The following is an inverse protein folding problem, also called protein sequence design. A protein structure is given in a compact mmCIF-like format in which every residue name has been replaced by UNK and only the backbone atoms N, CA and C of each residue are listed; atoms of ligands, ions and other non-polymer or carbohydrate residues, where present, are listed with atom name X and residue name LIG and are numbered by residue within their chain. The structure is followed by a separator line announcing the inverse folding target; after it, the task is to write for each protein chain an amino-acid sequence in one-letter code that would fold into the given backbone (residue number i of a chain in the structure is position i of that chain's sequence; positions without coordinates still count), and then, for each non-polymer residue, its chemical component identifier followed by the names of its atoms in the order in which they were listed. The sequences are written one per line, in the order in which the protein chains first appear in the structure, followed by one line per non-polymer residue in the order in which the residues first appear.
data_IF_604663377823
#
_entry.id   IF_604663377823
#
_cell.length_a   1.000
_cell.length_b   1.000
_cell.length_c   1.000
_cell.angle_alpha   90.00
_cell.angle_beta   90.00
_cell.angle_gamma   90.00
#
_symmetry.space_group_name_H-M   'P 1'
#
loop_
_entity.id
_entity.type
_entity.pdbx_description
1 polymer ?
#
# COMPACT_ATOMS: atom_id res chain seq x y z
N UNK A 1 -15.73 12.82 0.36
CA UNK A 1 -15.63 11.77 0.06
C UNK A 1 -13.95 11.21 -0.40
N UNK A 2 -13.61 10.18 -0.03
CA UNK A 2 -12.35 9.52 -0.18
C UNK A 2 -12.64 9.68 -2.52
N UNK A 3 -11.78 9.40 -2.76
CA UNK A 3 -11.50 8.47 -4.34
C UNK A 3 -11.69 7.00 -4.20
N UNK A 4 -12.85 6.75 -4.92
CA UNK A 4 -13.34 4.92 -4.76
C UNK A 4 -12.26 4.47 -5.16
N UNK A 5 -11.78 3.35 -4.91
CA UNK A 5 -10.73 1.98 -4.99
C UNK A 5 -10.87 1.96 -6.90
N UNK A 6 -12.21 1.71 -7.19
CA UNK A 6 -12.54 1.72 -8.33
C UNK A 6 -11.84 2.38 -9.53
N UNK A 7 -11.60 3.99 -8.75
CA UNK A 7 -12.02 4.47 -10.00
C UNK A 7 -10.38 4.91 -9.80
N UNK A 8 -9.44 4.52 -8.70
CA UNK A 8 -8.25 4.94 -8.59
C UNK A 8 -7.79 3.48 -9.75
N UNK A 9 -7.66 2.57 -9.12
CA UNK A 9 -6.99 1.58 -9.74
C UNK A 9 -8.14 0.91 -10.90
N UNK A 10 -8.95 0.48 -11.11
CA UNK A 10 -9.73 0.54 -12.69
C UNK A 10 -8.97 1.38 -13.92
N UNK A 11 -8.72 2.48 -13.62
CA UNK A 11 -8.59 3.05 -14.91
C UNK A 11 -6.35 3.60 -15.00
N UNK A 12 -6.05 3.42 -13.69
CA UNK A 12 -4.43 3.36 -13.32
C UNK A 12 -3.96 2.52 -13.09
N UNK A 13 -4.25 1.35 -12.91
CA UNK A 13 -3.74 0.13 -12.40
C UNK A 13 -2.76 -0.43 -13.30
N UNK A 14 -2.39 -0.44 -14.70
CA UNK A 14 -1.45 -0.88 -15.52
C UNK A 14 -0.28 -0.05 -15.16
N UNK A 15 -0.60 0.97 -14.36
CA UNK A 15 0.74 2.28 -13.94
C UNK A 15 1.19 1.42 -12.82
N UNK A 16 0.75 1.67 -11.46
CA UNK A 16 1.00 1.28 -10.61
C UNK A 16 1.65 -0.20 -10.07
N UNK A 17 0.73 -1.26 -11.17
CA UNK A 17 1.71 -2.34 -11.12
C UNK A 17 2.85 -2.88 -11.87
N UNK A 18 3.20 -2.02 -12.94
CA UNK A 18 3.61 -2.35 -14.04
C UNK A 18 5.28 -1.51 -13.26
N UNK A 19 5.65 -1.10 -12.06
CA UNK A 19 6.41 -0.69 -11.54
C UNK A 19 6.76 -1.59 -10.27
N UNK A 20 6.70 -3.11 -10.75
CA UNK A 20 7.42 -4.16 -9.95
C UNK A 20 9.06 -4.26 -10.38
N UNK A 21 10.05 -3.50 -10.29
CA UNK A 21 11.05 -3.58 -10.63
C UNK A 21 12.30 -3.78 -9.52
N UNK A 22 13.22 -4.38 -9.58
CA UNK A 22 14.26 -4.96 -8.85
C UNK A 22 14.70 -3.47 -8.50
N UNK A 23 14.88 -2.32 -9.32
CA UNK A 23 15.72 -1.01 -8.60
C UNK A 23 14.44 -0.29 -8.35
N UNK A 24 13.25 -0.29 -7.37
CA UNK A 24 12.26 -0.02 -7.19
C UNK A 24 13.23 1.21 -6.43
N UNK A 25 12.49 2.77 -6.30
CA UNK A 25 12.59 3.79 -5.08
C UNK A 25 12.11 2.99 -3.76
N UNK A 26 11.37 2.21 -3.62
CA UNK A 26 10.42 1.95 -2.54
C UNK A 26 10.92 0.61 -1.92
N UNK A 27 12.13 -0.04 -2.26
CA UNK A 27 13.41 -1.13 -1.94
C UNK A 27 13.32 -1.40 -0.27
N UNK A 28 13.14 0.03 0.20
CA UNK A 28 13.75 -0.25 2.03
C UNK A 28 11.92 -0.33 2.39
N UNK A 29 11.03 -0.08 1.63
CA UNK A 29 9.74 -0.40 2.38
C UNK A 29 9.44 -1.88 2.21
N UNK A 30 9.42 -2.25 1.15
CA UNK A 30 9.18 -3.96 0.54
C UNK A 30 9.78 -5.05 1.16
N UNK A 31 11.64 -4.24 1.69
CA UNK A 31 12.07 -5.47 2.54
C UNK A 31 12.33 -5.50 3.95
N UNK A 32 11.48 -3.73 4.82
CA UNK A 32 11.19 -3.98 6.01
C UNK A 32 9.78 -4.54 5.80
N UNK A 33 8.94 -4.99 5.28
CA UNK A 33 7.79 -5.89 5.31
C UNK A 33 8.15 -7.10 5.00
N UNK A 34 8.68 -7.40 3.76
CA UNK A 34 9.60 -9.08 3.96
C UNK A 34 9.87 -9.53 5.28
N UNK A 35 11.33 -8.29 5.79
CA UNK A 35 11.99 -8.84 7.20
C UNK A 35 10.93 -9.14 8.25
N UNK A 36 9.93 -8.33 8.08
CA UNK A 36 8.78 -8.47 9.32
C UNK A 36 7.69 -9.40 9.27
N UNK A 37 7.90 -10.03 7.81
CA UNK A 37 6.77 -11.32 7.47
C UNK A 37 7.89 -12.88 7.70
N UNK A 38 9.41 -12.51 7.22
CA UNK A 38 10.08 -13.64 7.75
C UNK A 38 10.25 -14.11 9.21
N UNK A 39 9.90 -13.32 10.01
CA UNK A 39 9.82 -13.42 11.73
C UNK A 39 8.56 -14.09 12.10
N UNK A 40 7.00 -14.35 11.54
CA UNK A 40 6.64 -14.47 11.54
C UNK A 40 5.99 -16.41 11.13
N UNK A 41 7.31 -17.04 10.31
CA UNK A 41 7.25 -18.04 10.13
C UNK A 41 5.77 -18.99 8.99
N UNK A 42 5.37 -17.53 8.90
CA UNK A 42 4.22 -18.31 7.57
C UNK A 42 4.10 -18.79 7.02
N UNK A 43 3.26 -19.84 6.62
CA UNK A 43 2.78 -20.63 5.46
C UNK A 43 2.34 -20.30 4.39
N UNK A 44 1.14 -19.67 5.03
CA UNK A 44 -0.02 -19.05 4.15
C UNK A 44 -0.18 -17.58 3.99
N UNK A 45 -0.21 -16.76 3.55
CA UNK A 45 0.15 -15.50 3.07
C UNK A 45 -1.11 -15.12 2.18
N UNK A 46 -2.17 -13.81 2.56
CA UNK A 46 -2.92 -13.19 1.63
C UNK A 46 -2.64 -11.93 1.75
N UNK A 47 -2.10 -11.58 0.35
CA UNK A 47 -1.98 -9.69 -0.16
C UNK A 47 -3.21 -9.48 -0.62
N UNK A 48 -4.15 -8.50 0.28
CA UNK A 48 -4.85 -8.08 -0.01
C UNK A 48 -5.14 -6.55 0.52
N UNK A 49 -5.29 -5.32 -0.57
CA UNK A 49 -5.42 -5.51 -2.15
C UNK A 49 -4.47 -5.50 -2.20
N UNK A 50 -4.32 -6.25 -3.74
CA UNK A 50 -2.82 -6.73 -4.52
C UNK A 50 -1.79 -5.62 -4.42
N UNK A 51 -0.44 -6.10 -4.05
CA UNK A 51 0.54 -4.99 -4.24
C UNK A 51 1.71 -5.79 -4.96
N UNK A 52 1.88 -5.29 -6.46
CA UNK A 52 2.60 -6.26 -7.25
C UNK A 52 3.78 -6.24 -7.20
N UNK A 53 4.50 -5.22 -6.49
CA UNK A 53 5.97 -5.29 -5.84
C UNK A 53 6.33 -6.86 -4.92
N UNK A 54 5.41 -7.37 -4.30
CA UNK A 54 5.40 -8.41 -3.37
C UNK A 54 5.66 -9.67 -4.13
N UNK A 55 4.85 -9.83 -5.67
CA UNK A 55 5.49 -11.29 -6.07
C UNK A 55 6.65 -11.50 -6.81
N UNK A 56 7.84 -10.73 -6.43
CA UNK A 56 9.38 -10.64 -7.13
C UNK A 56 9.74 -11.12 -5.87
N UNK A 57 9.30 -10.67 -4.71
CA UNK A 57 9.78 -10.92 -2.96
C UNK A 57 9.60 -12.39 -2.62
N UNK A 58 8.38 -12.55 -2.92
CA UNK A 58 7.52 -13.89 -2.14
C UNK A 58 8.52 -15.44 -3.33
N UNK A 59 9.86 -15.83 -2.53
CA UNK A 59 10.60 -16.84 -3.05
C UNK A 59 10.82 -17.76 -2.00
N UNK A 60 9.94 -18.68 -2.30
CA UNK A 60 10.68 -20.13 -1.39
C UNK A 60 9.17 -20.36 -0.76
N UNK A 61 8.92 -21.49 0.70
CA UNK A 61 8.37 -22.14 1.24
C UNK A 61 6.68 -21.47 1.24
N UNK A 62 6.89 -20.23 1.17
CA UNK A 62 5.40 -19.41 1.64
C UNK A 62 4.72 -19.53 0.58
N UNK A 63 3.23 -19.95 0.59
CA UNK A 63 2.15 -20.33 -0.02
C UNK A 63 1.20 -18.90 -0.16
N UNK A 64 1.60 -17.54 -1.15
CA UNK A 64 0.95 -16.75 -1.17
C UNK A 64 -0.32 -16.39 -2.23
N UNK A 65 -1.48 -16.27 -1.82
CA UNK A 65 -2.91 -16.14 -2.27
C UNK A 65 -2.87 -14.52 -2.76
N UNK A 66 -2.84 -13.75 -3.95
CA UNK A 66 -2.80 -12.73 -4.43
C UNK A 66 -4.33 -12.53 -4.36
N UNK A 67 -5.30 -11.53 -3.65
CA UNK A 67 -6.53 -10.81 -3.90
C UNK A 67 -7.02 -8.93 -4.42
N UNK A 68 -7.84 -8.71 -5.05
CA UNK A 68 -7.88 -7.36 -5.35
C UNK A 68 -8.97 -7.40 -5.38
N UNK A 69 -9.88 -6.01 -5.14
CA UNK A 69 -11.22 -6.16 -5.24
C UNK A 69 -11.90 -5.25 -6.79
N UNK A 70 -10.41 -4.83 -7.63
CA UNK A 70 -10.24 -4.64 -8.67
C UNK A 70 -9.25 -5.65 -9.91
N UNK A 71 -9.54 -6.77 -10.58
CA UNK A 71 -8.52 -6.99 -11.03
C UNK A 71 -8.67 -6.55 -12.83
N UNK A 72 -8.02 -5.80 -13.57
CA UNK A 72 -8.04 -5.09 -14.97
C UNK A 72 -7.67 -6.68 -15.76
N UNK A 73 -7.95 -6.24 -17.00
CA UNK A 73 -7.69 -7.07 -18.14
C UNK A 73 -5.96 -7.26 -18.19
N UNK A 74 -5.22 -6.65 -17.83
CA UNK A 74 -4.47 -6.53 -18.56
C UNK A 74 -3.24 -7.37 -16.80
N UNK A 75 -3.95 -7.25 -15.94
CA UNK A 75 -3.68 -8.37 -15.10
C UNK A 75 -4.19 -10.01 -14.66
N UNK A 76 -4.73 -10.05 -15.62
CA UNK A 76 -5.46 -11.52 -15.77
C UNK A 76 -4.65 -12.80 -15.76
N UNK A 77 -3.52 -12.51 -16.36
CA UNK A 77 -2.67 -13.96 -16.35
C UNK A 77 -2.08 -13.96 -14.96
N UNK A 78 -2.05 -13.01 -13.85
CA UNK A 78 -1.46 -12.68 -12.78
C UNK A 78 -2.05 -14.06 -11.44
N UNK A 79 -2.88 -14.81 -12.02
CA UNK A 79 -3.80 -15.60 -10.70
C UNK A 79 -3.97 -14.99 -9.78
N UNK A 80 -4.60 -13.44 -10.13
CA UNK A 80 -5.04 -12.40 -8.88
C UNK A 80 -6.95 -12.88 -8.87
N UNK A 81 -6.90 -13.01 -7.42
CA UNK A 81 -8.22 -13.30 -7.46
C UNK A 81 -9.28 -12.54 -7.19
N UNK A 82 -10.49 -11.87 -7.80
CA UNK A 82 -11.21 -10.91 -7.69
C UNK A 82 -12.65 -11.43 -6.24
N UNK A 83 -12.35 -10.21 -5.46
CA UNK A 83 -12.85 -10.04 -4.37
C UNK A 83 -14.16 -8.86 -4.14
N UNK A 84 -14.38 -8.81 -2.72
CA UNK A 84 -15.15 -7.28 -2.66
C UNK A 84 -14.25 -7.32 -0.94
N UNK A 85 -14.97 -6.29 -0.53
CA UNK A 85 -14.68 -5.87 1.28
C UNK A 85 -14.89 -6.86 1.91
N UNK A 86 -15.98 -8.03 1.60
CA UNK A 86 -16.14 -8.83 2.81
C UNK A 86 -14.86 -10.31 2.93
N UNK A 87 -14.61 -10.01 1.22
CA UNK A 87 -13.28 -11.25 1.13
C UNK A 87 -14.06 -12.27 0.63
N UNK A 88 -15.19 -12.14 0.03
CA UNK A 88 -16.28 -13.08 -0.44
C UNK A 88 -15.40 -13.98 -1.25
N UNK A 89 -15.40 -15.31 -1.24
CA UNK A 89 -14.58 -16.49 -1.93
C UNK A 89 -13.13 -16.38 -1.41
N UNK A 90 -13.06 -16.07 -0.15
CA UNK A 90 -11.87 -16.19 0.32
C UNK A 90 -12.24 -17.30 1.72
N UNK A 91 -11.53 -17.98 1.60
CA UNK A 91 -11.68 -19.68 2.86
C UNK A 91 -11.43 -18.75 4.15
N UNK A 92 -12.53 -18.86 5.25
CA UNK A 92 -12.33 -18.70 6.55
C UNK A 92 -11.07 -19.74 7.54
N UNK A 93 -10.59 -19.15 8.20
CA UNK A 93 -9.33 -19.58 9.34
C UNK A 93 -8.40 -20.51 8.36
N UNK A 94 -7.73 -19.98 7.42
CA UNK A 94 -6.70 -20.61 6.10
C UNK A 94 -5.33 -19.52 6.33
N UNK A 95 -5.41 -18.38 6.41
CA UNK A 95 -4.15 -17.59 6.14
C UNK A 95 -3.44 -17.39 8.04
N UNK A 96 -2.49 -17.83 7.64
CA UNK A 96 -1.09 -17.20 9.05
C UNK A 96 -1.41 -15.91 8.96
N UNK A 97 -0.95 -15.17 7.89
CA UNK A 97 -0.87 -13.58 7.43
C UNK A 97 -1.97 -13.47 6.51
N UNK A 98 -2.25 -11.90 6.92
CA UNK A 98 -2.89 -10.67 6.05
C UNK A 98 -1.87 -9.76 5.98
N UNK A 99 -1.61 -9.55 4.69
CA UNK A 99 -0.88 -8.34 4.39
C UNK A 99 -1.74 -7.45 3.16
N UNK A 100 -1.82 -6.00 3.71
CA UNK A 100 -2.70 -4.96 3.31
C UNK A 100 -1.49 -3.65 3.16
N UNK A 101 -1.41 -3.24 2.01
CA UNK A 101 -0.71 -2.27 1.52
C UNK A 101 -1.10 -1.17 1.07
N UNK A 102 -1.23 0.03 1.41
CA UNK A 102 -1.76 1.44 0.88
C UNK A 102 -3.01 1.36 -0.49
N UNK A 103 -3.88 0.48 0.00
CA UNK A 103 -5.13 0.64 -0.30
C UNK A 103 -6.62 1.21 0.52
N UNK A 104 -6.70 0.56 1.64
CA UNK A 104 -7.96 1.01 2.54
C UNK A 104 -7.96 2.10 2.66
N UNK A 105 -6.93 3.10 2.08
CA UNK A 105 -7.24 4.70 2.72
C UNK A 105 -8.50 5.23 0.93
N UNK A 106 -8.65 4.72 0.35
CA UNK A 106 -9.66 4.56 -0.77
C UNK A 106 -10.66 4.22 -0.50
N UNK A 107 -11.52 3.38 0.96
CA UNK A 107 -12.53 3.30 1.97
C UNK A 107 -12.65 4.09 2.43
N UNK A 108 -14.38 4.09 2.29
CA UNK A 108 -15.29 4.72 3.41
C UNK A 108 -15.15 4.05 4.73
N UNK A 109 -15.12 4.76 6.34
CA UNK A 109 -14.95 3.99 7.43
C UNK A 109 -15.72 2.53 7.64
N UNK A 110 -17.10 2.64 7.50
CA UNK A 110 -17.68 1.35 7.65
C UNK A 110 -17.02 0.41 6.23
N UNK A 111 -16.68 0.79 4.88
CA UNK A 111 -15.92 -0.40 4.11
C UNK A 111 -14.60 -0.38 4.87
N UNK A 112 -13.90 -0.07 5.53
CA UNK A 112 -12.94 -0.21 6.57
C UNK A 112 -12.78 -0.92 7.31
N UNK A 113 -13.72 -0.40 8.12
CA UNK A 113 -14.22 -1.69 9.31
C UNK A 113 -15.06 -3.20 8.48
N UNK A 114 -15.48 -2.92 7.77
CA UNK A 114 -15.80 -4.52 7.25
C UNK A 114 -14.96 -4.85 6.54
N UNK A 115 -14.15 -4.48 6.01
CA UNK A 115 -12.76 -5.11 5.47
C UNK A 115 -12.03 -5.47 6.97
N UNK A 116 -11.62 -5.19 7.87
CA UNK A 116 -10.53 -5.38 9.00
C UNK A 116 -11.70 -7.04 9.14
N UNK A 117 -12.95 -7.08 9.65
CA UNK A 117 -14.05 -7.88 10.33
C UNK A 117 -13.60 -9.37 9.34
N UNK A 118 -13.36 -8.71 8.19
CA UNK A 118 -13.22 -10.04 6.90
C UNK A 118 -11.92 -10.37 6.96
N UNK A 119 -10.84 -9.70 7.46
CA UNK A 119 -8.91 -10.08 7.07
C UNK A 119 -9.27 -10.96 8.67
N UNK A 120 -10.20 -10.20 9.30
CA UNK A 120 -9.99 -11.59 10.94
C UNK A 120 -10.72 -12.22 10.48
N UNK A 121 -11.31 -12.75 9.62
CA UNK A 121 -12.36 -14.11 9.56
C UNK A 121 -12.01 -14.92 8.82
N UNK A 122 -10.63 -14.65 7.68
CA UNK A 122 -9.90 -15.46 6.78
C UNK A 122 -8.41 -15.83 7.76
N UNK A 123 -8.28 -15.33 8.53
CA UNK A 123 -7.01 -14.98 9.36
C UNK A 123 -7.31 -16.30 10.36
N UNK A 124 -6.09 -17.23 10.54
CA UNK A 124 -6.68 -18.34 11.75
C UNK A 124 -6.22 -17.92 12.68
N UNK A 125 -6.64 -18.78 14.02
CA UNK A 125 -6.65 -18.42 15.52
C UNK A 125 -4.67 -18.09 15.73
N UNK A 126 -4.41 -17.29 15.99
CA UNK A 126 -3.27 -16.51 16.44
C UNK A 126 -2.53 -15.79 15.23
N UNK A 127 -3.60 -16.05 13.97
CA UNK A 127 -3.15 -15.37 12.64
C UNK A 127 -2.79 -13.91 12.80
N UNK A 128 -2.11 -13.16 12.13
CA UNK A 128 -2.05 -11.70 12.28
C UNK A 128 -2.03 -11.10 10.89
N UNK A 129 -2.36 -9.73 11.55
CA UNK A 129 -2.92 -8.61 9.86
C UNK A 129 -2.01 -7.53 9.99
N UNK A 130 -1.13 -7.64 9.07
CA UNK A 130 -0.42 -6.71 9.20
C UNK A 130 -0.77 -5.76 7.44
N UNK A 131 -1.08 -4.29 8.38
CA UNK A 131 -1.46 -3.17 7.50
C UNK A 131 -0.42 -2.41 7.43
N UNK A 132 -0.11 -1.36 6.02
CA UNK A 132 1.25 -0.71 5.92
C UNK A 132 0.32 0.53 5.48
N UNK A 133 -0.61 1.84 5.61
CA UNK A 133 -0.94 2.63 5.24
C UNK A 133 -0.64 4.34 5.50
N UNK A 134 -0.84 5.08 4.85
CA UNK A 134 -1.01 6.02 5.41
C UNK A 134 -1.83 6.89 6.23
N UNK A 135 -0.84 7.75 7.04
CA UNK A 135 -1.27 8.44 8.50
C UNK A 135 -1.99 9.69 7.74
N UNK A 136 -3.32 10.03 8.35
CA UNK A 136 -4.16 11.15 8.30
C UNK A 136 -2.54 12.18 8.86
N UNK A 137 -2.83 13.48 8.07
CA UNK A 137 -1.83 14.78 8.69
C UNK A 137 -0.71 14.45 8.09
N UNK A 138 -0.40 13.20 7.35
CA UNK A 138 1.15 13.09 7.24
C UNK A 138 1.72 13.93 5.99
N UNK A 139 2.94 13.82 6.27
CA UNK A 139 3.38 14.36 4.17
C UNK A 139 2.95 13.92 3.37
N UNK A 140 3.13 12.44 3.51
CA UNK A 140 2.76 11.42 2.57
C UNK A 140 1.14 11.68 1.97
N UNK A 141 0.16 12.05 3.03
CA UNK A 141 -1.06 12.03 3.17
C UNK A 141 -1.30 13.70 2.12
N UNK A 142 -0.80 14.71 2.64
CA UNK A 142 -0.37 15.93 1.99
C UNK A 142 -0.21 15.66 0.77
N UNK A 143 0.73 15.26 0.55
CA UNK A 143 1.79 14.87 -1.12
C UNK A 143 0.23 14.10 -2.51
N UNK A 144 -0.06 12.53 -1.33
CA UNK A 144 -1.22 12.64 -2.27
C UNK A 144 -2.68 13.34 -2.65
N UNK A 145 -3.06 14.15 -1.49
CA UNK A 145 -4.21 14.63 -2.15
C UNK A 145 -4.12 15.97 -2.55
N UNK A 146 -3.03 16.95 -1.98
CA UNK A 146 -2.39 18.49 -2.21
C UNK A 146 -2.35 18.60 -4.05
N UNK A 147 -0.86 17.40 -4.24
CA UNK A 147 -0.36 17.34 -5.54
C UNK A 147 -0.72 16.09 -6.39
N UNK A 148 -0.85 14.82 -5.84
CA UNK A 148 -1.33 14.15 -6.81
C UNK A 148 -2.94 14.22 -6.66
N UNK A 149 -3.59 14.45 -5.96
CA UNK A 149 -4.92 14.61 -6.53
C UNK A 149 -5.14 15.73 -7.56
N UNK A 150 -4.31 16.96 -7.70
CA UNK A 150 -4.66 17.60 -8.41
C UNK A 150 -4.22 17.33 -9.76
N UNK A 151 -3.32 16.61 -10.29
CA UNK A 151 -2.47 16.69 -11.14
C UNK A 151 -3.06 14.94 -11.91
N UNK A 152 -3.48 14.08 -11.38
CA UNK A 152 -3.88 12.82 -11.64
C UNK A 152 -5.58 13.31 -12.54
N UNK A 153 -5.46 12.30 -13.61
CA UNK A 153 -7.01 12.13 -14.44
C UNK A 153 -7.72 11.60 -13.43
N UNK A 154 -8.00 10.59 -12.05
CA UNK A 154 -9.01 10.50 -11.39
C UNK A 154 -9.09 11.13 -9.98
N UNK A 155 -8.19 12.27 -9.87
CA UNK A 155 -7.84 12.96 -8.52
C UNK A 155 -7.17 12.06 -8.09
N UNK A 156 -7.20 12.28 -6.88
CA UNK A 156 -6.54 11.16 -5.22
C UNK A 156 -7.17 12.11 -3.82
N UNK A 157 -7.95 12.07 -3.20
CA UNK A 157 -8.44 11.92 -1.78
C UNK A 157 -8.33 10.76 -0.96
N UNK A 158 -7.64 10.61 0.05
CA UNK A 158 -7.83 9.29 0.68
C UNK A 158 -8.66 9.80 1.88
N UNK A 159 -8.99 8.60 2.79
CA UNK A 159 -9.33 8.56 4.09
C UNK A 159 -8.66 7.68 5.13
N UNK A 160 -7.63 8.50 5.26
CA UNK A 160 -6.38 8.42 5.63
C UNK A 160 -6.70 7.95 7.24
N UNK A 161 -5.80 6.87 7.84
CA UNK A 161 -5.65 6.33 8.91
C UNK A 161 -5.81 7.79 10.17
N UNK A 162 -6.48 7.62 10.69
CA UNK A 162 -6.95 8.79 12.14
C UNK A 162 -5.85 8.65 13.09
N UNK A 163 -5.36 9.00 14.37
CA UNK A 163 -5.02 8.48 15.32
C UNK A 163 -6.04 7.38 16.41
N UNK A 164 -7.29 7.54 16.27
CA UNK A 164 -7.76 6.33 16.88
C UNK A 164 -8.06 4.93 15.78
N UNK A 165 -7.31 4.83 15.00
CA UNK A 165 -7.55 3.49 13.56
C UNK A 165 -7.83 2.20 14.64
N UNK A 166 -6.25 2.50 15.65
CA UNK A 166 -6.24 1.41 16.69
C UNK A 166 -7.49 0.54 17.23
N UNK A 167 -8.21 1.55 17.91
CA UNK A 167 -9.93 1.22 18.41
C UNK A 167 -10.34 0.51 17.38
N UNK A 168 -10.48 0.90 16.44
CA UNK A 168 -11.55 0.72 14.55
C UNK A 168 -10.54 -1.07 14.71
N UNK A 169 -9.30 -1.27 14.80
CA UNK A 169 -9.11 -2.69 14.51
C UNK A 169 -9.11 -3.33 15.47
N UNK A 170 -9.28 -2.75 16.68
CA UNK A 170 -9.78 -3.61 18.08
C UNK A 170 -10.85 -3.95 18.11
N UNK A 171 -12.18 -2.92 17.65
CA UNK A 171 -13.49 -3.38 17.12
C UNK A 171 -13.63 -4.58 16.09
N UNK A 172 -12.47 -4.33 15.22
CA UNK A 172 -13.04 -5.46 14.03
C UNK A 172 -12.55 -7.14 14.97
N UNK A 173 -12.15 -7.18 15.95
CA UNK A 173 -12.08 -8.70 17.00
C UNK A 173 -10.66 -8.64 17.12
N UNK A 174 -9.29 -7.72 16.93
CA UNK A 174 -7.98 -7.94 17.23
C UNK A 174 -7.98 -7.90 18.52
N UNK A 175 -7.14 -8.60 18.99
CA UNK A 175 -6.54 -8.76 20.48
C UNK A 175 -5.54 -7.91 20.97
N UNK A 176 -4.49 -8.23 19.87
CA UNK A 176 -3.10 -7.34 20.12
C UNK A 176 -2.70 -6.13 19.09
N UNK A 177 -2.81 -5.18 19.04
CA UNK A 177 -2.71 -4.22 18.08
C UNK A 177 -1.35 -3.04 18.37
N UNK A 178 -0.63 -2.70 17.71
CA UNK A 178 0.70 -2.17 17.34
C UNK A 178 0.02 -1.52 16.40
N UNK A 179 0.87 0.00 16.44
CA UNK A 179 0.90 1.25 15.59
C UNK A 179 2.15 2.03 15.29
N UNK A 180 2.84 1.43 14.65
CA UNK A 180 4.35 2.09 14.42
C UNK A 180 4.18 3.25 12.97
N UNK A 181 5.09 4.45 13.27
CA UNK A 181 5.21 5.41 12.00
C UNK A 181 6.12 5.59 11.64
N UNK A 182 6.38 5.34 10.33
CA UNK A 182 8.01 4.69 9.94
C UNK A 182 8.12 5.67 8.82
N UNK A 183 9.09 6.44 8.83
CA UNK A 183 9.76 6.72 7.39
C UNK A 183 10.65 6.03 6.74
N UNK A 184 10.41 6.11 5.03
CA UNK A 184 10.66 4.82 4.19
C UNK A 184 11.63 5.94 3.44
N UNK A 185 13.04 5.60 3.08
CA UNK A 185 13.51 6.42 1.98
C UNK A 185 13.54 5.88 0.61
N UNK A 186 12.75 6.65 0.05
CA UNK A 186 12.66 6.26 -1.14
C UNK A 186 13.97 7.13 -2.34
N UNK A 187 14.66 5.62 -2.44
CA UNK A 187 15.87 6.13 -3.20
C UNK A 187 15.97 6.31 -4.82
N UNK A 188 16.67 7.53 -5.14
CA UNK A 188 16.78 7.57 -6.48
C UNK A 188 17.97 7.91 -7.19
N UNK A 189 18.35 7.50 -8.66
CA UNK A 189 19.82 7.50 -8.94
C UNK A 189 20.17 9.33 -9.13
N UNK A 190 18.92 10.03 -9.61
CA UNK A 190 18.96 11.55 -9.51
C UNK A 190 17.78 12.27 -10.15
N UNK A 191 18.12 13.09 -10.54
CA UNK A 191 16.35 14.12 -10.44
C UNK A 191 15.50 13.65 -11.73
N UNK A 192 15.88 13.01 -12.40
CA UNK A 192 15.54 12.44 -14.21
C UNK A 192 15.02 11.19 -13.60
N UNK A 193 15.41 10.84 -12.61
CA UNK A 193 15.05 9.11 -12.49
C UNK A 193 13.54 9.34 -11.68
N UNK A 194 13.95 10.26 -10.64
CA UNK A 194 12.81 10.37 -9.58
C UNK A 194 11.87 10.93 -10.37
N UNK A 195 11.71 12.02 -11.58
CA UNK A 195 10.64 12.31 -12.11
C UNK A 195 9.75 11.48 -12.86
N UNK A 196 10.73 10.74 -13.85
CA UNK A 196 10.33 9.92 -14.29
C UNK A 196 9.51 8.72 -13.98
N UNK A 197 9.64 8.41 -12.65
CA UNK A 197 9.39 7.18 -11.83
C UNK A 197 8.28 7.64 -10.82
N UNK A 198 8.17 9.28 -10.44
CA UNK A 198 6.87 9.74 -9.64
C UNK A 198 5.70 9.66 -10.87
N UNK A 199 5.92 10.55 -12.22
CA UNK A 199 5.17 10.89 -12.92
C UNK A 199 4.56 8.96 -13.32
N UNK A 200 5.27 8.36 -13.48
CA UNK A 200 4.53 6.85 -14.12
C UNK A 200 4.19 6.60 -13.00
N UNK A 201 4.78 6.09 -11.17
CA UNK A 201 3.33 5.68 -10.32
C UNK A 201 2.72 6.19 -9.99
N UNK A 202 2.38 7.80 -10.29
CA UNK A 202 0.93 8.89 -9.72
C UNK A 202 0.40 8.66 -11.45
N UNK A 203 1.10 8.62 -12.25
CA UNK A 203 0.32 8.71 -13.15
C UNK A 203 0.02 10.31 -13.91
N UNK A 204 1.63 11.04 -13.27
CA UNK A 204 1.62 12.34 -13.53
C UNK A 204 2.21 13.04 -15.24
N UNK A 205 1.92 12.67 -15.73
CA UNK A 205 2.55 12.20 -17.02
C UNK A 205 2.34 14.16 -18.09
N UNK A 206 1.37 14.74 -17.93
CA UNK A 206 1.14 16.29 -18.09
C UNK A 206 2.03 17.63 -17.36
N UNK A 207 2.75 16.87 -16.01
CA UNK A 207 3.09 17.88 -15.30
C UNK A 207 4.75 18.72 -15.74
N UNK A 208 4.93 19.87 -16.07
CA UNK A 208 6.45 20.07 -15.89
C UNK A 208 7.32 19.42 -15.23
N UNK A 209 8.04 19.26 -15.06
CA UNK A 209 9.34 18.61 -14.05
C UNK A 209 9.70 19.58 -13.02
N UNK A 210 10.03 20.69 -13.40
CA UNK A 210 10.17 21.40 -12.11
C UNK A 210 8.88 21.61 -11.28
N UNK A 211 7.85 22.05 -11.35
CA UNK A 211 6.61 21.54 -11.02
C UNK A 211 6.60 20.11 -9.89
N UNK A 212 6.97 19.19 -10.46
CA UNK A 212 6.88 18.07 -9.94
C UNK A 212 8.31 18.35 -8.46
N UNK A 213 8.93 18.33 -8.85
CA UNK A 213 10.35 18.69 -7.97
C UNK A 213 9.93 19.37 -6.99
N UNK A 214 9.80 20.66 -7.32
CA UNK A 214 9.14 21.69 -6.00
C UNK A 214 8.16 21.41 -5.14
N UNK A 215 7.00 20.41 -5.43
CA UNK A 215 6.43 19.88 -5.09
C UNK A 215 6.53 18.59 -3.78
N UNK A 216 7.66 17.59 -4.36
CA UNK A 216 8.38 16.92 -3.42
C UNK A 216 9.09 17.49 -2.54
N UNK A 217 9.79 18.34 -2.80
CA UNK A 217 11.44 18.85 -2.39
C UNK A 217 10.40 19.42 -0.56
N UNK A 218 9.36 20.19 -0.92
CA UNK A 218 8.62 21.20 -0.10
C UNK A 218 7.63 20.52 0.77
N UNK A 219 7.10 19.57 0.25
CA UNK A 219 5.92 18.29 1.45
C UNK A 219 6.82 17.48 1.98
N UNK A 220 7.70 16.54 0.59
CA UNK A 220 7.91 15.13 1.37
C UNK A 220 9.67 15.19 1.90
N UNK A 221 9.71 16.27 1.17
CA UNK A 221 11.51 16.70 1.39
C UNK A 221 12.67 15.66 0.48
N UNK A 222 13.72 16.26 0.24
CA UNK A 222 14.65 15.73 -0.38
C UNK A 222 15.95 16.28 0.38
N UNK A 223 16.57 14.79 0.25
CA UNK A 223 17.98 14.82 0.48
C UNK A 223 18.79 14.47 -0.40
N UNK A 224 19.74 15.21 -0.77
CA UNK A 224 21.24 14.87 -1.61
C UNK A 224 22.07 14.18 -0.77
N UNK A 225 22.20 12.90 -1.43
CA UNK A 225 23.42 12.16 -0.78
C UNK A 225 24.46 12.16 -2.18
N UNK A 226 25.93 11.61 -1.90
CA UNK A 226 26.94 11.81 -2.56
C UNK A 226 26.84 11.30 -3.99
N UNK A 227 25.33 10.03 -4.20
CA UNK A 227 25.43 9.48 -5.82
C UNK A 227 24.00 9.12 -5.83
N UNK A 228 23.08 9.56 -4.86
CA UNK A 228 21.64 9.19 -5.07
C UNK A 228 20.85 10.44 -4.44
N UNK A 229 19.50 10.35 -4.46
CA UNK A 229 18.45 11.78 -4.17
C UNK A 229 17.81 10.55 -3.10
N UNK A 230 17.41 10.94 -2.14
CA UNK A 230 16.05 10.26 -1.01
C UNK A 230 15.22 10.92 -0.74
N UNK A 231 13.94 10.44 -1.16
CA UNK A 231 12.79 10.98 -0.55
C UNK A 231 12.13 10.55 0.73
N UNK A 232 11.59 11.45 1.52
CA UNK A 232 10.90 10.41 2.48
C UNK A 232 9.78 9.83 2.82
N UNK A 233 9.26 9.10 2.41
CA UNK A 233 7.69 8.62 2.26
C UNK A 233 7.59 7.73 3.90
N UNK A 234 6.64 8.62 4.60
CA UNK A 234 5.97 8.01 5.90
C UNK A 234 4.83 7.29 5.88
N UNK A 235 4.87 6.02 6.62
CA UNK A 235 4.05 5.50 6.00
C UNK A 235 3.65 4.63 7.74
N UNK A 236 2.50 4.71 8.39
CA UNK A 236 2.12 3.51 9.28
C UNK A 236 2.00 2.14 9.28
N UNK A 237 2.81 1.62 9.89
CA UNK A 237 2.47 0.07 10.35
C UNK A 237 1.83 -0.19 11.26
N UNK A 238 0.28 -1.11 10.94
CA UNK A 238 -0.05 -1.72 12.34
C UNK A 238 -0.21 -3.70 12.13
N UNK A 239 0.11 -3.98 13.50
CA UNK A 239 -0.03 -5.04 13.22
C UNK A 239 -0.76 -5.72 13.98
N UNK A 240 -1.50 -6.82 14.00
CA UNK A 240 -3.33 -7.07 14.36
C UNK A 240 -2.72 -8.56 14.47
N UNK A 241 -3.23 -9.15 15.88
CA UNK A 241 -3.36 -10.31 16.29
C UNK A 241 -4.77 -11.18 17.28
N UNK A 242 -5.04 -12.24 15.92
CA UNK A 242 -6.39 -13.07 16.12
C UNK A 242 -6.87 -13.03 17.65
#
# INVERSE_FOLDING_TARGET
MPTSYEERFGKNSELIHAYADDNSPRASEIKHLLDVMSRQEAKRVLNVPFEGNLVRYYSGNVETTFADFVVPDSLKDWNILKTDRNLDGIPSDYFDVVLSIAGIHHLVDDEQLQFLIATRRVLKTDGRLLMVEVKDNSRTGRFLDEFVGQYTATGHRGNYLKENFVKTVAHAGYETVKRETIVHPWVFLNEDHLINWMSKFFGLSTIPKNTLLYHVENILGISEGKEVLTVNWELDFIFAQT
#
